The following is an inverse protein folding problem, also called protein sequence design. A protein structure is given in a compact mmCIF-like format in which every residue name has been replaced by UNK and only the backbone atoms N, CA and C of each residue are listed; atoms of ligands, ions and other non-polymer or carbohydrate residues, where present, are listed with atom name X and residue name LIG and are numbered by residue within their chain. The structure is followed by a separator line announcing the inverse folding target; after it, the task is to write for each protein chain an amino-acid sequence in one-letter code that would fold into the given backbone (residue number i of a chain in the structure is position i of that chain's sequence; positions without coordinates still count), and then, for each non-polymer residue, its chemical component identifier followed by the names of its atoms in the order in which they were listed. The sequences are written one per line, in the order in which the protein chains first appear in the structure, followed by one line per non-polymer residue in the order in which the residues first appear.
data_IF_124656599935
#
_entry.id   IF_124656599935
#
_cell.length_a   1.000
_cell.length_b   1.000
_cell.length_c   1.000
_cell.angle_alpha   90.00
_cell.angle_beta   90.00
_cell.angle_gamma   90.00
#
_symmetry.space_group_name_H-M   'P 1'
#
loop_
_entity.id
_entity.type
_entity.pdbx_description
1 polymer ?
#
# COMPACT_ATOMS: atom_id res chain seq x y z
N UNK A 1 12.54 -37.08 -31.20
CA UNK A 1 10.72 -36.71 -31.14
C UNK A 1 10.78 -35.69 -29.91
N UNK A 2 9.79 -34.61 -30.10
CA UNK A 2 10.25 -33.73 -29.25
C UNK A 2 9.11 -33.95 -27.89
N UNK A 3 9.41 -34.12 -26.17
CA UNK A 3 9.23 -33.72 -25.37
C UNK A 3 10.25 -32.79 -24.59
N UNK A 4 9.92 -31.50 -24.55
CA UNK A 4 10.31 -30.65 -23.95
C UNK A 4 8.96 -30.27 -23.84
N UNK A 5 8.11 -30.28 -22.73
CA UNK A 5 6.91 -30.17 -21.96
C UNK A 5 7.54 -29.16 -21.34
N UNK A 6 7.25 -27.52 -21.91
CA UNK A 6 7.69 -26.60 -20.93
C UNK A 6 7.21 -26.74 -20.16
N UNK A 7 8.05 -26.89 -18.89
CA UNK A 7 7.04 -26.75 -17.65
C UNK A 7 6.48 -25.19 -17.20
N UNK A 8 5.25 -25.40 -17.46
CA UNK A 8 4.48 -23.50 -17.55
C UNK A 8 4.86 -22.97 -15.79
N UNK A 9 5.33 -22.28 -15.84
CA UNK A 9 5.31 -21.93 -14.61
C UNK A 9 4.32 -21.44 -13.86
N UNK A 10 4.24 -21.80 -12.60
CA UNK A 10 3.20 -22.25 -10.92
C UNK A 10 3.29 -21.21 -10.53
N UNK A 11 2.24 -20.51 -10.12
CA UNK A 11 2.51 -19.71 -9.24
C UNK A 11 3.15 -19.81 -7.95
N UNK A 12 3.01 -21.49 -7.67
CA UNK A 12 3.92 -21.93 -6.41
C UNK A 12 5.25 -22.06 -6.77
N UNK A 13 5.64 -21.55 -8.18
CA UNK A 13 7.11 -21.40 -8.14
C UNK A 13 7.80 -20.27 -7.58
N UNK A 14 6.44 -19.15 -7.16
CA UNK A 14 7.17 -17.86 -6.49
C UNK A 14 6.78 -17.64 -5.44
N UNK A 15 6.59 -19.29 -4.24
CA UNK A 15 6.80 -18.65 -3.21
C UNK A 15 8.18 -19.39 -2.43
N UNK A 16 9.22 -19.67 -4.15
CA UNK A 16 10.94 -19.47 -3.88
C UNK A 16 11.40 -17.67 -3.65
N UNK A 17 11.56 -17.33 -2.59
CA UNK A 17 12.32 -16.41 -2.77
C UNK A 17 13.47 -15.60 -3.83
N UNK A 18 14.24 -16.57 -4.52
CA UNK A 18 15.38 -16.33 -5.51
C UNK A 18 14.25 -16.11 -6.82
N UNK A 19 13.21 -16.70 -6.67
CA UNK A 19 12.44 -16.40 -8.22
C UNK A 19 11.82 -15.61 -8.26
N UNK A 20 10.79 -15.45 -6.80
CA UNK A 20 10.43 -14.00 -6.40
C UNK A 20 11.02 -12.79 -6.93
N UNK A 21 12.17 -12.46 -6.21
CA UNK A 21 13.18 -11.34 -6.21
C UNK A 21 13.39 -11.52 -7.58
N UNK A 22 13.78 -12.22 -8.58
CA UNK A 22 14.40 -12.20 -9.80
C UNK A 22 12.76 -11.20 -10.52
N UNK A 23 11.99 -11.48 -10.37
CA UNK A 23 10.77 -10.85 -10.88
C UNK A 23 10.89 -9.18 -10.16
N UNK A 24 10.67 -9.68 -9.11
CA UNK A 24 10.02 -8.18 -7.87
C UNK A 24 11.26 -7.39 -8.28
N UNK A 25 12.61 -7.23 -8.44
CA UNK A 25 13.57 -6.36 -8.84
C UNK A 25 13.32 -5.46 -9.87
N UNK A 26 13.45 -5.89 -11.12
CA UNK A 26 13.19 -5.05 -12.16
C UNK A 26 11.95 -4.24 -12.05
N UNK A 27 10.84 -4.57 -11.40
CA UNK A 27 9.25 -4.39 -11.47
C UNK A 27 9.21 -2.77 -10.55
N UNK A 28 9.93 -3.32 -8.96
CA UNK A 28 10.02 -2.31 -8.12
C UNK A 28 10.32 -0.61 -8.57
N UNK A 29 11.45 -0.58 -9.30
CA UNK A 29 11.75 1.05 -9.40
C UNK A 29 10.45 1.34 -10.38
N UNK A 30 9.99 0.71 -11.73
CA UNK A 30 8.87 1.17 -12.22
C UNK A 30 7.54 1.31 -11.13
N UNK A 31 7.25 0.39 -10.52
CA UNK A 31 5.92 1.18 -9.49
C UNK A 31 6.40 1.68 -8.95
N UNK A 32 7.77 2.27 -8.10
CA UNK A 32 7.94 3.33 -7.23
C UNK A 32 7.85 4.87 -8.12
N UNK A 33 8.85 4.67 -9.44
CA UNK A 33 7.97 5.72 -9.87
C UNK A 33 6.30 6.08 -10.71
N UNK A 34 5.86 5.18 -10.74
CA UNK A 34 4.52 5.17 -10.90
C UNK A 34 3.78 6.02 -9.58
N UNK A 35 4.19 5.15 -8.68
CA UNK A 35 3.72 5.67 -6.97
C UNK A 35 4.39 7.01 -6.59
N UNK A 36 5.17 7.74 -6.80
CA UNK A 36 5.89 8.91 -7.11
C UNK A 36 4.92 10.35 -8.10
N UNK A 37 4.85 9.38 -9.19
CA UNK A 37 4.37 10.23 -10.25
C UNK A 37 2.29 10.49 -9.78
N UNK A 38 2.10 9.58 -9.17
CA UNK A 38 0.33 9.58 -8.91
C UNK A 38 0.52 10.20 -7.98
N UNK A 39 1.44 10.32 -6.66
CA UNK A 39 0.90 11.10 -5.43
C UNK A 39 1.36 12.41 -5.68
N UNK A 40 2.31 12.93 -6.74
CA UNK A 40 2.46 14.18 -7.33
C UNK A 40 1.33 14.87 -8.03
N UNK A 41 0.46 13.99 -8.82
CA UNK A 41 -0.37 14.36 -9.37
C UNK A 41 -1.78 14.60 -8.36
N UNK A 42 -2.01 13.45 -7.96
CA UNK A 42 -2.88 13.67 -6.41
C UNK A 42 -2.22 14.90 -5.74
N UNK A 43 -1.45 15.45 -5.17
CA UNK A 43 -1.30 16.00 -4.54
C UNK A 43 -1.54 17.91 -5.05
N UNK A 44 -0.96 17.73 -6.22
CA UNK A 44 -1.42 18.96 -6.93
C UNK A 44 -3.17 18.97 -7.17
N UNK A 45 -3.86 18.22 -7.90
CA UNK A 45 -5.12 18.18 -7.79
C UNK A 45 -5.89 18.69 -6.29
N UNK A 46 -5.40 17.88 -5.30
CA UNK A 46 -5.71 18.34 -3.47
C UNK A 46 -5.51 19.58 -4.26
N UNK A 47 -4.55 20.29 -3.97
CA UNK A 47 -4.76 21.66 -3.92
C UNK A 47 -5.75 22.66 -5.01
N UNK A 48 -5.65 21.98 -6.26
CA UNK A 48 -6.38 22.85 -6.89
C UNK A 48 -7.98 22.42 -7.10
N UNK A 49 -8.48 21.59 -6.23
CA UNK A 49 -10.08 21.44 -5.36
C UNK A 49 -10.81 22.61 -4.68
N UNK A 50 -12.07 22.92 -5.49
CA UNK A 50 -12.81 23.86 -5.09
C UNK A 50 -12.97 23.38 -3.64
N UNK A 51 -13.70 24.49 -3.15
CA UNK A 51 -14.52 24.84 -1.05
C UNK A 51 -15.82 23.85 -1.56
N UNK A 52 -15.59 23.12 -0.66
CA UNK A 52 -16.92 22.68 -0.13
C UNK A 52 -17.91 23.35 0.38
N UNK A 53 -19.35 23.02 -0.31
CA UNK A 53 -20.55 24.10 0.29
C UNK A 53 -20.50 23.77 1.58
N UNK A 54 -20.22 22.95 2.11
CA UNK A 54 -20.58 23.00 3.58
C UNK A 54 -19.78 22.81 4.58
N UNK A 55 -17.91 22.11 3.98
CA UNK A 55 -17.26 21.96 4.67
C UNK A 55 -15.96 23.16 4.62
N UNK A 56 -16.09 24.17 3.15
CA UNK A 56 -15.56 25.09 3.04
C UNK A 56 -14.19 24.41 2.71
N UNK A 57 -12.85 25.38 3.11
CA UNK A 57 -11.62 24.89 2.71
C UNK A 57 -10.88 23.50 3.50
N UNK A 58 -11.83 23.03 4.81
CA UNK A 58 -11.66 21.78 5.34
C UNK A 58 -12.08 20.46 5.06
N UNK A 59 -12.79 20.55 3.34
CA UNK A 59 -12.71 19.51 2.57
C UNK A 59 -11.31 18.97 2.18
N UNK A 60 -10.14 19.86 1.86
CA UNK A 60 -8.93 19.55 1.49
C UNK A 60 -8.55 18.42 2.34
N UNK A 61 -8.71 18.96 3.74
CA UNK A 61 -7.69 17.71 4.75
C UNK A 61 -8.71 16.18 3.95
N UNK A 62 -9.95 16.05 3.69
CA UNK A 62 -10.62 14.23 3.53
C UNK A 62 -9.61 13.97 2.27
N UNK A 63 -9.27 14.83 1.16
CA UNK A 63 -8.14 14.33 0.00
C UNK A 63 -6.91 13.62 0.67
N UNK A 64 -6.95 13.78 1.64
CA UNK A 64 -5.36 13.44 2.31
C UNK A 64 -5.87 12.15 3.42
N UNK A 65 -6.96 12.35 4.23
CA UNK A 65 -7.48 11.48 5.42
C UNK A 65 -7.78 10.68 5.24
N UNK A 66 -9.01 10.40 4.17
CA UNK A 66 -9.84 9.17 3.44
C UNK A 66 -8.69 8.23 2.89
N UNK A 67 -8.19 8.70 1.55
CA UNK A 67 -6.47 7.90 1.15
C UNK A 67 -5.93 6.82 2.38
N UNK A 68 -5.61 7.86 3.49
CA UNK A 68 -4.91 7.23 4.36
C UNK A 68 -5.22 6.30 5.34
N UNK A 69 -6.17 7.01 5.41
CA UNK A 69 -7.15 5.72 6.70
C UNK A 69 -7.29 4.72 5.64
N UNK A 70 -7.70 4.15 4.41
CA UNK A 70 -7.46 3.30 3.70
C UNK A 70 -6.68 2.43 3.42
N UNK A 71 -5.31 3.28 3.14
CA UNK A 71 -4.10 2.58 3.22
C UNK A 71 -3.86 1.80 4.41
N UNK A 72 -3.93 2.77 5.28
CA UNK A 72 -3.75 1.95 6.77
C UNK A 72 -4.30 0.84 7.04
N UNK A 73 -5.52 0.38 6.91
CA UNK A 73 -6.38 -0.56 7.32
C UNK A 73 -6.07 -1.61 6.08
N UNK A 74 -5.29 -1.60 5.06
CA UNK A 74 -4.97 -2.20 4.16
C UNK A 74 -3.56 -2.87 4.43
N UNK A 75 -2.59 -1.71 4.63
CA UNK A 75 -1.53 -2.63 5.71
C UNK A 75 -1.57 -3.72 6.80
N UNK A 76 -2.80 -3.12 7.57
CA UNK A 76 -3.32 -3.96 9.02
C UNK A 76 -3.60 -5.51 8.10
N UNK A 77 -4.22 -5.15 7.23
CA UNK A 77 -5.34 -6.52 6.73
C UNK A 77 -3.76 -7.07 6.45
N UNK A 78 -3.06 -6.97 5.34
CA UNK A 78 -2.06 -7.85 4.50
C UNK A 78 -0.68 -8.13 5.87
N UNK A 79 -0.42 -7.15 7.03
CA UNK A 79 0.15 -7.53 7.95
C UNK A 79 -0.70 -8.81 8.97
N UNK A 80 -1.75 -8.59 9.20
CA UNK A 80 -2.38 -9.61 9.42
C UNK A 80 -2.39 -11.11 9.06
N UNK A 81 -2.49 -11.01 7.86
CA UNK A 81 -2.49 -12.33 6.85
C UNK A 81 -0.88 -12.80 6.69
N UNK A 82 -0.37 -11.68 6.58
CA UNK A 82 1.29 -12.26 6.78
C UNK A 82 1.85 -12.79 8.00
N UNK A 83 1.04 -12.22 9.29
CA UNK A 83 1.57 -12.80 10.59
C UNK A 83 0.83 -14.65 10.44
N UNK A 84 -0.03 -14.67 10.11
CA UNK A 84 -0.46 -15.74 9.91
C UNK A 84 -0.39 -16.77 9.36
N UNK A 85 -0.10 -16.67 7.95
CA UNK A 85 1.09 -17.09 6.92
C UNK A 85 2.79 -17.67 7.49
N UNK A 86 3.27 -16.40 8.36
CA UNK A 86 4.27 -16.68 9.06
C UNK A 86 4.43 -17.59 10.18
N UNK A 87 3.15 -17.65 11.21
CA UNK A 87 3.03 -18.52 12.21
C UNK A 87 2.36 -19.94 11.80
N UNK A 88 1.33 -19.69 10.64
CA UNK A 88 0.88 -21.41 10.55
C UNK A 88 1.94 -22.06 9.24
N UNK A 89 2.23 -21.51 8.55
CA UNK A 89 3.53 -22.19 7.43
C UNK A 89 4.72 -22.05 7.50
N UNK A 90 5.28 -21.14 8.89
CA UNK A 90 6.42 -20.94 8.53
C UNK A 90 7.17 -20.13 6.96
N UNK A 91 6.12 -19.41 6.17
CA UNK A 91 6.64 -18.94 4.90
C UNK A 91 7.49 -17.76 4.91
N UNK A 92 8.61 -17.82 4.07
CA UNK A 92 10.00 -17.19 4.34
C UNK A 92 9.18 -15.80 3.73
N UNK A 93 8.29 -15.48 2.54
CA UNK A 93 8.08 -14.38 1.90
C UNK A 93 6.96 -13.47 3.22
N UNK A 94 6.13 -13.94 4.02
CA UNK A 94 5.03 -13.74 4.64
C UNK A 94 5.75 -12.62 6.05
N UNK A 95 6.89 -13.44 6.08
CA UNK A 95 8.10 -12.73 7.31
C UNK A 95 8.21 -10.89 6.56
N UNK A 96 8.69 -11.44 5.24
CA UNK A 96 9.32 -10.09 4.71
C UNK A 96 7.76 -9.18 3.95
N UNK A 97 7.18 -9.71 3.76
CA UNK A 97 5.72 -8.68 3.95
C UNK A 97 5.52 -8.18 4.93
N UNK A 98 5.14 -8.61 6.30
CA UNK A 98 4.91 -8.50 7.58
C UNK A 98 5.87 -7.01 7.96
N UNK A 99 7.73 -7.32 7.67
CA UNK A 99 8.57 -6.52 7.82
C UNK A 99 8.00 -5.27 7.00
N UNK A 100 7.53 -5.38 5.60
CA UNK A 100 7.58 -4.24 5.05
C UNK A 100 6.42 -3.31 5.09
N UNK A 101 5.83 -3.63 5.24
CA UNK A 101 4.32 -3.38 5.48
C UNK A 101 4.26 -2.50 6.77
N UNK A 102 4.64 -2.89 7.60
CA UNK A 102 4.50 -2.46 9.30
C UNK A 102 4.99 -0.91 9.20
N UNK A 103 6.43 -0.34 8.71
CA UNK A 103 6.74 0.82 8.72
C UNK A 103 5.48 1.90 7.71
N UNK A 104 4.85 1.38 6.43
CA UNK A 104 4.35 2.08 5.86
C UNK A 104 2.87 2.16 6.26
N UNK A 105 2.58 1.56 7.04
CA UNK A 105 0.95 0.72 7.58
C UNK A 105 0.84 2.22 8.72
N UNK A 106 2.02 2.22 9.61
CA UNK A 106 2.27 2.87 11.02
C UNK A 106 2.28 4.95 10.18
N UNK A 107 3.00 5.04 9.33
CA UNK A 107 3.02 6.32 8.39
C UNK A 107 1.73 6.73 8.18
N UNK A 108 0.94 5.53 7.80
CA UNK A 108 -0.75 6.07 6.75
C UNK A 108 -1.46 6.31 7.96
N UNK A 109 -1.53 5.75 9.15
CA UNK A 109 -1.97 5.33 10.24
C UNK A 109 -1.96 6.72 11.58
N UNK A 110 -0.84 7.08 11.49
CA UNK A 110 0.06 8.49 11.48
C UNK A 110 -0.72 9.77 10.96
N UNK A 111 -0.69 9.46 9.42
CA UNK A 111 -1.48 10.51 8.78
C UNK A 111 -2.90 10.70 8.73
N UNK A 112 -3.17 9.58 9.08
CA UNK A 112 -4.91 9.32 9.20
C UNK A 112 -5.63 10.43 10.40
N UNK A 113 -4.44 9.69 11.62
CA UNK A 113 -5.10 10.20 13.08
C UNK A 113 -4.53 11.63 12.89
N UNK A 114 -3.41 12.25 12.30
CA UNK A 114 -3.89 13.47 12.31
C UNK A 114 -4.13 14.68 11.97
N UNK A 115 -4.50 14.18 10.30
CA UNK A 115 -5.75 14.50 9.27
C UNK A 115 -7.39 14.35 10.10
N UNK A 116 -7.24 13.31 10.20
CA UNK A 116 -8.81 13.32 11.22
C UNK A 116 -9.19 14.15 12.29
N UNK A 117 -8.04 14.30 13.27
CA UNK A 117 -8.23 15.10 14.28
C UNK A 117 -8.11 16.61 13.65
N UNK A 118 -7.55 17.03 13.03
CA UNK A 118 -7.50 18.48 12.29
C UNK A 118 -9.01 18.78 11.26
N UNK A 119 -9.59 17.89 10.96
CA UNK A 119 -10.53 18.09 10.30
C UNK A 119 -11.59 17.84 11.34
N UNK A 120 -11.67 16.99 12.59
CA UNK A 120 -12.70 16.85 13.31
C UNK A 120 -13.21 18.13 14.00
N UNK A 121 -12.15 18.74 14.37
CA UNK A 121 -12.57 19.94 15.47
C UNK A 121 -13.36 21.18 14.69
N UNK A 122 -13.23 21.54 13.37
CA UNK A 122 -14.24 22.59 13.28
C UNK A 122 -15.85 21.81 12.72
N UNK A 123 -15.61 20.20 12.49
CA UNK A 123 -17.04 19.53 12.17
C UNK A 123 -17.50 19.09 13.07
N UNK A 124 -17.17 18.77 14.20
CA UNK A 124 -17.81 18.14 15.42
C UNK A 124 -17.41 19.15 16.71
#
# INVERSE_FOLDING_TARGET
MSDLTAKRASLWDLANPTRFLAIANPVIPWLAAITIVALLVALWMCFSAPEDYQQGATVLIMFIHVPAAWLAMMCYSIMSASALGTLVWRHPLADVSLRAAAPIGAAFTFLALVTGSLWGKPMW
#
